data_IF_298243683838
#
_entry.id   IF_298243683838
#
_cell.length_a   1.000
_cell.length_b   1.000
_cell.length_c   1.000
_cell.angle_alpha   90.00
_cell.angle_beta   90.00
_cell.angle_gamma   90.00
#
_symmetry.space_group_name_H-M   'P 1'
#
loop_
_entity.id
_entity.type
_entity.pdbx_description
1 polymer ?
#
# COMPACT_ATOMS: atom_id res chain seq x y z
N UNK A 1 7.03 -4.94 -13.07
CA UNK A 1 7.95 -4.36 -11.72
C UNK A 1 7.81 -5.70 -10.72
N UNK A 2 8.57 -5.77 -9.77
CA UNK A 2 8.35 -6.46 -8.77
C UNK A 2 7.83 -5.52 -7.64
N UNK A 3 6.20 -4.93 -7.35
CA UNK A 3 6.63 -4.70 -5.87
C UNK A 3 6.33 -5.31 -4.71
N UNK A 4 6.50 -4.65 -3.89
CA UNK A 4 6.68 -5.10 -2.59
C UNK A 4 5.99 -4.23 -1.60
N UNK A 5 5.02 -5.02 -0.83
CA UNK A 5 4.17 -4.55 0.58
C UNK A 5 4.43 -4.70 1.84
N UNK A 6 4.46 -3.42 2.54
CA UNK A 6 5.06 -4.10 4.21
C UNK A 6 3.96 -3.80 4.75
N UNK A 7 3.42 -4.07 5.53
CA UNK A 7 2.15 -3.80 6.45
C UNK A 7 2.20 -3.94 7.85
N UNK A 8 2.85 -3.20 8.87
CA UNK A 8 2.77 -3.55 9.98
C UNK A 8 1.76 -3.41 10.51
N UNK A 9 1.59 -3.92 11.71
CA UNK A 9 0.04 -3.94 12.34
C UNK A 9 -0.01 -4.03 14.00
N UNK A 10 -0.52 -3.55 14.15
CA UNK A 10 -0.79 -2.85 15.64
C UNK A 10 -2.53 -2.87 16.12
N UNK A 11 -2.88 -3.01 17.42
CA UNK A 11 -4.06 -2.95 17.53
C UNK A 11 -4.53 -1.66 17.41
N UNK A 12 -5.41 -1.36 16.31
CA UNK A 12 -6.43 -0.03 15.70
C UNK A 12 -5.61 0.70 14.65
N UNK A 13 -4.32 0.34 14.12
CA UNK A 13 -3.67 1.16 13.25
C UNK A 13 -2.77 0.15 13.12
N UNK A 14 -2.18 0.20 11.21
CA UNK A 14 -1.73 -0.23 10.80
C UNK A 14 -0.65 0.34 9.76
N UNK A 15 0.59 0.59 9.79
CA UNK A 15 1.62 1.39 8.97
C UNK A 15 1.66 0.37 7.74
N UNK A 16 1.58 1.23 6.52
CA UNK A 16 1.99 0.56 5.19
C UNK A 16 3.03 1.60 4.46
N UNK A 17 3.98 0.73 3.68
CA UNK A 17 4.99 0.75 3.14
C UNK A 17 5.09 0.47 1.87
N UNK A 18 5.34 0.79 0.58
CA UNK A 18 5.60 -0.06 -0.68
C UNK A 18 6.85 0.29 -1.61
N UNK A 19 7.11 -0.49 -2.11
CA UNK A 19 8.67 -0.49 -3.22
C UNK A 19 7.90 -0.53 -4.53
N UNK A 20 8.00 -0.05 -5.48
CA UNK A 20 7.77 -0.25 -6.68
C UNK A 20 8.96 -1.68 -7.38
N UNK A 21 10.40 -0.87 -7.52
CA UNK A 21 11.50 -1.97 -7.45
C UNK A 21 12.35 -1.80 -6.52
N UNK A 22 13.37 -2.35 -6.73
CA UNK A 22 14.68 -2.82 -6.04
C UNK A 22 14.96 -1.48 -4.89
N UNK A 23 14.47 -1.01 -4.03
CA UNK A 23 14.55 -0.52 -2.94
C UNK A 23 14.16 1.29 -2.97
N UNK A 24 13.21 1.34 -4.51
CA UNK A 24 12.66 2.64 -4.91
C UNK A 24 11.38 2.78 -3.86
N UNK A 25 11.47 3.42 -2.85
CA UNK A 25 10.04 3.51 -2.39
C UNK A 25 8.85 4.27 -3.29
N UNK A 26 7.62 3.39 -3.00
CA UNK A 26 6.55 4.08 -3.67
C UNK A 26 5.68 5.27 -2.73
N UNK A 27 6.25 6.51 -2.79
CA UNK A 27 5.23 7.16 -1.94
C UNK A 27 5.98 7.15 -0.57
N UNK A 28 5.79 8.15 0.64
CA UNK A 28 5.71 8.15 2.45
C UNK A 28 5.04 6.86 2.80
N UNK A 29 5.57 6.20 4.03
CA UNK A 29 4.71 5.09 4.40
C UNK A 29 3.67 6.23 5.08
N UNK A 30 2.60 5.38 5.66
CA UNK A 30 1.29 5.96 6.62
C UNK A 30 0.90 4.81 7.03
N UNK A 31 -0.40 5.96 8.10
CA UNK A 31 -0.53 4.74 8.61
C UNK A 31 -2.25 4.60 8.38
N UNK A 32 -3.45 3.46 8.61
CA UNK A 32 -4.60 3.44 8.59
C UNK A 32 -4.89 3.30 9.94
N UNK A 33 -6.46 3.29 10.30
CA UNK A 33 -6.69 2.57 10.76
C UNK A 33 -7.86 1.85 10.92
N UNK A 34 -8.10 1.02 11.64
CA UNK A 34 -8.44 -0.61 11.14
C UNK A 34 -10.19 -0.51 11.70
N UNK A 35 -10.46 0.77 10.59
CA UNK A 35 -12.36 1.21 10.20
C UNK A 35 -12.24 1.17 8.55
N UNK A 36 -13.68 1.36 8.53
CA UNK A 36 -14.25 1.12 7.06
C UNK A 36 -13.27 2.59 6.13
N UNK A 37 -12.54 3.44 6.76
CA UNK A 37 -12.05 4.46 6.26
C UNK A 37 -10.88 4.50 5.41
N UNK A 38 -10.16 3.77 7.03
CA UNK A 38 -8.33 3.78 6.92
C UNK A 38 -8.55 2.22 5.80
N UNK A 39 -9.47 1.43 6.28
CA UNK A 39 -9.26 0.32 5.16
C UNK A 39 -9.48 0.08 3.59
N UNK A 40 -10.29 1.44 3.43
CA UNK A 40 -10.81 2.25 2.11
C UNK A 40 -10.18 2.77 1.36
N UNK A 41 -8.92 3.70 2.13
CA UNK A 41 -7.41 4.25 1.79
C UNK A 41 -6.55 3.25 1.51
N UNK A 42 -6.28 1.98 1.89
CA UNK A 42 -5.30 0.58 1.86
C UNK A 42 -5.71 0.23 0.63
N UNK A 43 -6.89 -0.14 -0.11
CA UNK A 43 -7.41 -0.45 -1.26
C UNK A 43 -6.72 0.59 -2.45
N UNK A 44 -7.32 1.90 -2.02
CA UNK A 44 -7.15 2.99 -3.00
C UNK A 44 -5.53 2.81 -3.28
N UNK A 45 -4.77 2.60 -2.32
CA UNK A 45 -3.26 2.33 -1.99
C UNK A 45 -3.06 1.40 -3.04
N UNK A 46 -3.55 0.65 -2.53
CA UNK A 46 -2.88 -0.89 -3.40
C UNK A 46 -3.43 -1.19 -5.17
N UNK A 47 -4.65 -0.44 -5.15
CA UNK A 47 -5.07 -0.09 -7.00
C UNK A 47 -3.79 1.00 -7.51
N UNK A 48 -3.37 1.94 -6.56
CA UNK A 48 -2.27 2.93 -7.38
C UNK A 48 -0.90 1.99 -7.38
N UNK A 49 -0.27 1.35 -6.79
CA UNK A 49 0.78 -0.19 -6.78
C UNK A 49 0.82 -0.60 -8.13
N UNK A 50 -0.98 -1.19 -8.38
CA UNK A 50 -0.89 -2.09 -9.17
C UNK A 50 -0.81 -1.68 -10.39
N UNK A 51 -1.28 -0.15 -10.43
CA UNK A 51 -1.33 0.40 -12.06
C UNK A 51 -0.29 0.92 -11.94
N UNK A 52 1.11 1.73 -11.26
CA UNK A 52 1.90 2.32 -10.98
C UNK A 52 2.83 0.85 -11.50
N UNK A 53 3.09 -0.18 -11.15
CA UNK A 53 3.57 -1.55 -11.54
C UNK A 53 3.44 -2.01 -13.04
N UNK A 54 2.43 -1.83 -13.59
CA UNK A 54 1.71 -2.66 -14.81
C UNK A 54 0.90 -3.75 -14.71
N UNK A 55 0.30 -3.14 -13.46
CA UNK A 55 -0.69 -4.73 -13.35
C UNK A 55 -2.24 -4.03 -14.24
N UNK A 56 -1.94 -5.52 -14.59
CA UNK A 56 -3.92 -5.60 -15.10
C UNK A 56 -5.03 -5.56 -14.47
N UNK A 57 -6.32 -4.17 -14.30
CA UNK A 57 -7.32 -4.54 -13.99
C UNK A 57 -8.01 -5.29 -14.96
N UNK A 58 -8.94 -5.92 -14.63
CA UNK A 58 -9.51 -6.98 -15.82
C UNK A 58 -10.56 -6.78 -14.70
#
# INVERSE_FOLDING_TARGET
MNPLISLDVSKGESQVQAFLDKGKPHHKSFSITHDLQGLGRLLEFLQDVEKAAGGHHN
#
